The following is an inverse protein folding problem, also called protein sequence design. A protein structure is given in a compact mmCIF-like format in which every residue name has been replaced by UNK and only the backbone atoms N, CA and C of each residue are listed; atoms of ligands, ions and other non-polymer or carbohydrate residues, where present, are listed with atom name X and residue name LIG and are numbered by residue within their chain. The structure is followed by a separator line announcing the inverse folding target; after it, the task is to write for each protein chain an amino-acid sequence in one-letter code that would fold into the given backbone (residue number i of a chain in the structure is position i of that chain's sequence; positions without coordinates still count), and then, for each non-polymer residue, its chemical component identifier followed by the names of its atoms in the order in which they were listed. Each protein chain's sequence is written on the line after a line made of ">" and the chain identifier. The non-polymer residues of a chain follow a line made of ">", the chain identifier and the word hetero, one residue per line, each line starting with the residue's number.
data_IF_580946662802
#
_entry.id   IF_580946662802
#
_cell.length_a   1.000
_cell.length_b   1.000
_cell.length_c   1.000
_cell.angle_alpha   90.00
_cell.angle_beta   90.00
_cell.angle_gamma   90.00
#
_symmetry.space_group_name_H-M   'P 1'
#
loop_
_entity.id
_entity.type
_entity.pdbx_description
1 polymer ?
#
# COMPACT_ATOMS: atom_id res chain seq x y z
N UNK A 1 2.15 59.92 -34.86
CA UNK A 1 2.39 59.58 -36.24
C UNK A 1 2.47 58.37 -35.66
N UNK A 2 1.25 57.10 -36.15
CA UNK A 2 1.30 55.84 -35.97
C UNK A 2 1.33 54.87 -36.96
N UNK A 3 1.93 53.81 -36.11
CA UNK A 3 2.17 52.11 -36.97
C UNK A 3 1.62 50.81 -36.46
N UNK A 4 0.52 51.24 -37.00
CA UNK A 4 -0.44 49.90 -37.04
C UNK A 4 0.28 48.85 -37.86
N UNK A 5 0.85 47.80 -37.50
CA UNK A 5 -0.05 46.25 -38.13
C UNK A 5 0.04 44.69 -37.49
N UNK A 6 -1.13 44.64 -37.06
CA UNK A 6 -2.23 43.91 -37.95
C UNK A 6 -2.70 42.13 -36.95
N UNK A 7 -3.59 42.40 -36.08
CA UNK A 7 -3.48 40.87 -35.28
C UNK A 7 -5.08 39.87 -36.49
N UNK A 8 -3.96 39.24 -36.69
CA UNK A 8 -4.83 37.77 -37.24
C UNK A 8 -6.05 37.17 -36.60
N UNK A 9 -7.36 36.92 -37.20
CA UNK A 9 -8.59 36.68 -37.24
C UNK A 9 -8.62 35.07 -37.25
N UNK A 10 -9.22 34.35 -36.33
CA UNK A 10 -9.70 32.79 -36.25
C UNK A 10 -11.23 32.86 -36.51
N UNK A 11 -11.27 32.25 -38.03
CA UNK A 11 -12.69 31.81 -38.24
C UNK A 11 -13.53 31.11 -37.37
N UNK A 12 -15.04 31.10 -37.55
CA UNK A 12 -15.67 30.63 -36.64
C UNK A 12 -16.05 29.21 -36.29
N UNK A 13 -16.54 28.56 -35.48
CA UNK A 13 -16.98 27.11 -35.02
C UNK A 13 -18.05 26.87 -35.53
N UNK A 14 -18.04 25.88 -36.67
CA UNK A 14 -19.06 25.10 -36.53
C UNK A 14 -19.70 24.06 -35.60
N UNK A 15 -21.34 24.44 -35.56
CA UNK A 15 -22.02 23.24 -35.27
C UNK A 15 -22.64 22.64 -35.66
N UNK A 16 -22.24 21.24 -35.26
CA UNK A 16 -22.91 20.09 -35.62
C UNK A 16 -23.63 19.51 -35.07
N UNK A 17 -24.90 19.19 -35.33
CA UNK A 17 -26.19 18.73 -34.46
C UNK A 17 -25.63 17.28 -34.41
N UNK A 18 -26.18 16.90 -32.66
CA UNK A 18 -26.54 15.29 -32.04
C UNK A 18 -27.82 15.22 -33.27
N UNK A 19 -27.65 13.80 -33.33
CA UNK A 19 -28.89 12.88 -33.61
C UNK A 19 -29.46 12.16 -32.59
N UNK A 20 -30.88 11.93 -32.00
CA UNK A 20 -31.35 11.59 -31.23
C UNK A 20 -31.58 9.93 -30.70
N UNK A 21 -32.16 10.06 -29.73
CA UNK A 21 -32.74 8.73 -28.58
C UNK A 21 -34.25 8.05 -29.80
N UNK A 22 -33.85 6.67 -29.64
CA UNK A 22 -34.79 5.24 -29.76
C UNK A 22 -34.08 4.10 -30.06
N UNK A 23 -34.27 3.23 -29.09
CA UNK A 23 -35.35 1.99 -28.79
C UNK A 23 -34.94 1.34 -27.85
N UNK A 24 -35.55 1.25 -26.94
CA UNK A 24 -35.30 0.41 -25.91
C UNK A 24 -36.33 -1.27 -26.37
N UNK A 25 -35.59 -2.21 -26.40
CA UNK A 25 -35.60 -3.61 -26.81
C UNK A 25 -35.62 -4.44 -25.40
N UNK A 26 -37.04 -4.91 -24.85
CA UNK A 26 -36.95 -5.91 -23.49
C UNK A 26 -36.57 -7.61 -24.14
N UNK A 27 -35.16 -7.86 -23.32
CA UNK A 27 -34.66 -9.41 -23.49
C UNK A 27 -35.69 -10.59 -22.89
N UNK A 28 -36.09 -11.60 -24.01
CA UNK A 28 -36.34 -12.96 -22.88
C UNK A 28 -36.00 -13.54 -21.99
N UNK A 29 -36.34 -13.88 -21.12
CA UNK A 29 -35.58 -14.79 -20.18
C UNK A 29 -35.17 -16.62 -20.69
N UNK A 30 -33.86 -16.64 -20.77
CA UNK A 30 -33.46 -18.17 -21.23
C UNK A 30 -33.78 -19.04 -20.04
N UNK A 31 -34.64 -20.05 -20.65
CA UNK A 31 -34.97 -21.39 -19.71
C UNK A 31 -33.79 -21.89 -19.05
N UNK A 32 -34.74 -22.48 -17.87
CA UNK A 32 -33.98 -23.83 -16.90
C UNK A 32 -33.66 -24.93 -17.47
N UNK A 33 -32.43 -25.44 -17.51
CA UNK A 33 -31.69 -26.17 -18.10
C UNK A 33 -31.88 -27.11 -16.78
N UNK A 34 -32.74 -28.57 -16.71
CA UNK A 34 -33.02 -29.12 -15.93
C UNK A 34 -31.31 -30.76 -16.05
N UNK A 35 -30.92 -30.92 -15.17
CA UNK A 35 -29.81 -31.31 -15.32
C UNK A 35 -30.38 -33.15 -14.59
N UNK A 36 -30.43 -34.14 -15.00
CA UNK A 36 -30.61 -35.51 -14.62
C UNK A 36 -29.28 -36.15 -14.36
N UNK A 37 -29.25 -36.81 -13.32
CA UNK A 37 -28.10 -37.59 -13.35
C UNK A 37 -27.96 -38.97 -14.15
N UNK A 38 -26.41 -39.11 -13.93
CA UNK A 38 -26.22 -40.63 -15.57
C UNK A 38 -25.24 -40.75 -15.13
N UNK A 39 -24.79 -41.77 -13.58
CA UNK A 39 -23.63 -42.61 -13.78
C UNK A 39 -22.87 -43.41 -14.77
N UNK A 40 -21.46 -42.52 -15.04
CA UNK A 40 -20.28 -44.28 -15.30
C UNK A 40 -19.19 -43.23 -15.17
N UNK A 41 -18.38 -44.41 -14.77
CA UNK A 41 -16.61 -44.52 -14.14
C UNK A 41 -16.16 -44.57 -15.87
N UNK A 42 -15.31 -43.47 -15.77
CA UNK A 42 -14.16 -44.09 -16.69
C UNK A 42 -12.73 -42.81 -16.05
N UNK A 43 -11.90 -43.64 -15.56
CA UNK A 43 -10.41 -42.59 -14.89
C UNK A 43 -9.71 -42.40 -16.24
N UNK A 44 -9.08 -41.11 -15.90
CA UNK A 44 -7.66 -40.73 -16.51
C UNK A 44 -7.54 -39.39 -16.05
N UNK A 45 -6.14 -39.31 -15.84
CA UNK A 45 -5.51 -37.70 -15.87
C UNK A 45 -6.03 -36.44 -14.95
N UNK A 46 -5.39 -36.33 -13.65
CA UNK A 46 -5.35 -35.10 -12.81
C UNK A 46 -4.82 -34.26 -13.73
N UNK A 47 -5.46 -33.20 -13.92
CA UNK A 47 -5.30 -31.42 -14.39
C UNK A 47 -5.31 -30.94 -12.87
N UNK A 48 -3.83 -30.04 -12.46
CA UNK A 48 -3.89 -29.08 -11.49
C UNK A 48 -5.00 -28.13 -10.69
N UNK A 49 -5.28 -28.32 -10.24
CA UNK A 49 -6.64 -28.01 -9.37
C UNK A 49 -6.70 -26.02 -9.86
N UNK A 50 -7.69 -25.41 -10.43
CA UNK A 50 -7.89 -24.23 -10.50
C UNK A 50 -7.95 -23.38 -9.47
N UNK A 51 -7.06 -22.42 -8.95
CA UNK A 51 -7.01 -21.70 -7.89
C UNK A 51 -8.31 -20.54 -8.37
N UNK A 52 -9.25 -20.95 -6.89
CA UNK A 52 -10.41 -20.66 -7.43
C UNK A 52 -10.25 -19.40 -5.98
N UNK A 53 -10.70 -18.00 -7.02
CA UNK A 53 -10.65 -17.10 -6.21
C UNK A 53 -11.84 -16.80 -5.49
N UNK A 54 -12.13 -16.74 -4.25
CA UNK A 54 -13.67 -16.23 -3.89
C UNK A 54 -14.32 -15.17 -3.86
N UNK A 55 -15.25 -14.75 -4.20
CA UNK A 55 -15.96 -13.90 -4.48
C UNK A 55 -16.47 -13.64 -2.82
N UNK A 56 -16.47 -12.38 -2.32
CA UNK A 56 -17.15 -12.21 -1.05
C UNK A 56 -17.21 -10.32 -0.94
N UNK A 57 -18.51 -10.31 -2.09
CA UNK A 57 -18.76 -8.63 -1.57
C UNK A 57 -19.06 -8.21 -0.71
N UNK A 58 -18.11 -8.01 0.61
CA UNK A 58 -18.66 -7.45 1.96
C UNK A 58 -18.40 -5.78 1.63
N UNK A 59 -19.76 -5.13 1.70
CA UNK A 59 -19.76 -3.44 1.43
C UNK A 59 -18.88 -3.52 3.43
N UNK A 60 -17.97 -3.37 3.82
CA UNK A 60 -17.61 -2.66 5.21
C UNK A 60 -16.66 -1.87 4.53
N UNK A 61 -16.95 -0.67 5.59
CA UNK A 61 -16.05 0.59 5.47
C UNK A 61 -14.69 0.62 5.40
N UNK A 62 -14.00 0.48 4.01
CA UNK A 62 -12.58 -0.09 4.29
C UNK A 62 -11.27 1.01 5.02
N UNK A 63 -11.70 1.16 6.31
CA UNK A 63 -10.01 1.75 7.24
C UNK A 63 -9.38 0.16 6.65
N UNK A 64 -8.84 0.11 5.88
CA UNK A 64 -7.69 -0.69 5.97
C UNK A 64 -6.32 0.27 5.74
N UNK A 65 -5.31 -0.39 7.29
CA UNK A 65 -4.19 0.88 7.53
C UNK A 65 -3.65 1.20 5.86
N UNK A 66 -2.22 2.08 5.54
CA UNK A 66 -1.33 1.80 4.90
C UNK A 66 -0.86 0.88 4.44
N UNK A 67 -0.96 0.20 3.61
CA UNK A 67 0.38 -0.85 3.51
C UNK A 67 2.06 -0.54 4.54
N UNK A 68 2.39 -1.16 5.38
CA UNK A 68 3.56 -0.93 6.03
C UNK A 68 4.75 -1.84 5.66
N UNK A 69 6.09 -1.93 6.23
CA UNK A 69 6.86 -2.90 5.46
C UNK A 69 6.85 -4.42 5.61
N UNK A 70 5.83 -5.08 6.66
CA UNK A 70 5.77 -6.22 6.20
C UNK A 70 4.62 -6.92 5.04
N UNK A 71 3.85 -6.04 5.10
CA UNK A 71 2.65 -6.35 4.03
C UNK A 71 3.24 -6.01 2.63
N UNK A 72 4.42 -4.68 2.37
CA UNK A 72 5.05 -4.73 0.94
C UNK A 72 5.78 -5.89 0.76
N UNK A 73 6.96 -6.36 1.77
CA UNK A 73 7.63 -7.95 1.92
C UNK A 73 6.85 -8.73 1.18
N UNK A 74 5.87 -9.10 1.67
CA UNK A 74 4.81 -10.15 1.22
C UNK A 74 4.11 -10.08 0.41
N UNK A 75 3.84 -9.02 -0.48
CA UNK A 75 3.66 -8.58 -2.07
C UNK A 75 4.53 -8.69 -2.81
N UNK A 76 5.77 -7.66 -2.32
CA UNK A 76 7.09 -8.33 -3.43
C UNK A 76 7.14 -9.76 -3.73
N UNK A 77 7.61 -10.08 -2.56
CA UNK A 77 7.64 -11.53 -2.59
C UNK A 77 6.86 -12.40 -3.84
N UNK A 78 5.37 -12.01 -3.10
CA UNK A 78 4.22 -12.87 -4.17
C UNK A 78 4.07 -12.06 -5.85
N UNK A 79 4.87 -11.27 -5.91
CA UNK A 79 4.62 -10.39 -7.38
C UNK A 79 5.47 -10.80 -7.82
N UNK A 80 6.82 -11.23 -7.81
CA UNK A 80 7.86 -12.14 -8.17
C UNK A 80 7.59 -13.06 -9.21
N UNK A 81 7.08 -13.95 -9.03
CA UNK A 81 7.19 -14.91 -9.70
C UNK A 81 5.42 -14.55 -10.50
N UNK A 82 5.31 -13.44 -10.43
CA UNK A 82 3.78 -12.90 -11.42
C UNK A 82 4.51 -12.32 -12.82
N UNK A 83 5.17 -11.54 -12.27
CA UNK A 83 5.75 -10.16 -12.83
C UNK A 83 7.07 -10.27 -13.98
N UNK A 84 7.92 -10.33 -12.23
CA UNK A 84 9.32 -10.88 -13.00
C UNK A 84 9.60 -11.25 -14.33
N UNK A 85 10.84 -11.18 -15.01
CA UNK A 85 10.90 -11.73 -16.34
C UNK A 85 10.13 -11.08 -17.45
N UNK A 86 9.02 -10.67 -17.37
CA UNK A 86 7.67 -10.23 -18.36
C UNK A 86 7.76 -8.53 -19.13
N UNK A 87 7.75 -8.77 -20.30
CA UNK A 87 7.90 -7.49 -20.68
C UNK A 87 6.80 -6.98 -21.06
N UNK A 88 6.61 -5.47 -20.46
CA UNK A 88 5.95 -4.62 -20.67
C UNK A 88 5.03 -4.22 -22.02
N UNK A 89 4.52 -4.57 -22.69
CA UNK A 89 3.47 -4.40 -24.51
C UNK A 89 3.41 -3.11 -24.26
N UNK A 90 2.39 -2.27 -23.22
CA UNK A 90 1.71 -1.20 -23.32
C UNK A 90 1.43 -0.82 -22.12
N UNK A 91 1.27 0.65 -21.51
CA UNK A 91 0.96 1.44 -20.42
C UNK A 91 -0.84 1.79 -20.80
N UNK A 92 -1.97 1.88 -19.81
CA UNK A 92 -2.79 2.40 -19.55
C UNK A 92 -2.74 3.11 -18.80
N UNK A 93 -2.83 4.50 -18.49
CA UNK A 93 -3.07 5.49 -17.54
C UNK A 93 -4.70 6.13 -17.59
N UNK A 94 -4.91 5.65 -16.46
CA UNK A 94 -6.70 5.88 -16.41
C UNK A 94 -6.92 6.91 -15.20
N UNK A 95 -5.96 7.29 -14.88
CA UNK A 95 -5.47 8.34 -13.70
C UNK A 95 -4.06 8.98 -13.80
N UNK A 96 -4.18 10.32 -14.32
CA UNK A 96 -3.18 11.05 -14.47
C UNK A 96 -2.71 11.30 -13.42
N UNK A 97 -3.70 11.58 -11.90
CA UNK A 97 -2.88 11.42 -10.95
C UNK A 97 -2.02 10.79 -9.88
N UNK A 98 -2.19 9.37 -10.80
CA UNK A 98 -1.16 8.41 -10.22
C UNK A 98 0.27 8.73 -10.49
N UNK A 99 0.64 9.57 -11.66
CA UNK A 99 1.81 10.09 -12.07
C UNK A 99 2.65 11.08 -11.34
N UNK A 100 3.97 10.91 -10.92
CA UNK A 100 4.33 12.16 -10.09
C UNK A 100 5.87 12.82 -10.60
N UNK A 101 6.33 11.56 -12.11
CA UNK A 101 7.39 12.46 -12.87
C UNK A 101 6.90 11.89 -14.15
N UNK A 102 7.11 13.13 -15.39
CA UNK A 102 6.87 13.53 -16.57
C UNK A 102 7.76 13.30 -17.43
N UNK A 103 9.06 13.26 -16.86
CA UNK A 103 10.28 12.51 -17.61
C UNK A 103 11.16 11.98 -16.97
N UNK A 104 11.49 10.82 -17.29
CA UNK A 104 10.93 9.98 -19.02
C UNK A 104 9.43 9.88 -18.92
N UNK A 105 8.86 10.07 -20.10
CA UNK A 105 7.67 9.97 -20.02
C UNK A 105 7.24 8.40 -19.51
N UNK A 106 6.05 7.79 -19.03
CA UNK A 106 5.79 6.83 -18.76
C UNK A 106 5.64 5.91 -19.94
N UNK A 107 5.29 6.15 -21.24
CA UNK A 107 5.55 5.57 -22.27
C UNK A 107 6.84 4.92 -22.51
N UNK A 108 7.48 5.21 -21.44
CA UNK A 108 8.61 4.49 -22.06
C UNK A 108 9.23 3.33 -21.16
N UNK A 109 8.43 3.10 -20.60
CA UNK A 109 8.11 1.75 -20.09
C UNK A 109 7.93 0.07 -21.06
N UNK A 110 7.51 0.88 -22.66
CA UNK A 110 6.84 0.00 -23.18
C UNK A 110 7.99 -0.59 -23.56
N UNK A 111 8.00 -2.07 -24.24
CA UNK A 111 8.71 -2.72 -24.74
C UNK A 111 10.13 -3.10 -23.97
N UNK A 112 10.00 -2.23 -22.07
CA UNK A 112 10.61 -2.86 -20.95
C UNK A 112 10.48 -4.46 -20.52
N UNK A 113 11.68 -5.34 -20.20
CA UNK A 113 11.46 -5.88 -19.24
C UNK A 113 11.58 -5.72 -17.90
N UNK A 114 10.38 -6.23 -16.95
CA UNK A 114 10.66 -5.93 -15.57
C UNK A 114 12.17 -6.93 -14.86
N UNK A 115 13.20 -6.47 -14.74
CA UNK A 115 14.18 -7.60 -14.75
C UNK A 115 14.14 -7.75 -13.27
N UNK A 116 14.01 -6.66 -12.36
CA UNK A 116 13.88 -7.24 -10.36
C UNK A 116 12.18 -6.36 -10.30
N UNK A 117 12.18 -6.83 -8.65
CA UNK A 117 10.98 -6.16 -8.29
C UNK A 117 11.72 -6.00 -6.66
N UNK A 118 11.83 -5.15 -6.07
CA UNK A 118 12.47 -5.03 -4.43
C UNK A 118 11.32 -4.08 -3.83
N UNK A 119 11.90 -3.43 -2.40
CA UNK A 119 11.18 -3.17 -1.82
C UNK A 119 12.18 -1.74 -1.16
N UNK A 120 11.44 -0.82 -0.79
CA UNK A 120 12.61 0.21 0.01
C UNK A 120 11.43 1.06 1.01
N UNK A 121 11.38 0.29 2.11
CA UNK A 121 10.49 1.06 3.18
C UNK A 121 8.88 0.02 2.54
N UNK A 122 8.05 1.33 2.25
CA UNK A 122 6.82 1.14 2.06
C UNK A 122 6.32 1.31 0.50
N UNK A 123 7.76 1.52 -0.52
CA UNK A 123 7.59 1.46 -1.89
C UNK A 123 8.26 0.17 -2.56
N UNK A 124 7.15 0.13 -3.47
CA UNK A 124 7.77 -0.78 -4.55
C UNK A 124 8.54 -0.46 -5.57
N UNK A 125 9.65 -0.97 -5.77
CA UNK A 125 10.99 -0.35 -6.84
C UNK A 125 10.63 -1.49 -7.79
N UNK A 126 10.41 -1.27 -9.09
CA UNK A 126 11.05 -2.36 -10.19
C UNK A 126 12.10 -1.69 -11.08
N UNK A 127 13.19 -2.77 -11.05
CA UNK A 127 14.12 -2.42 -12.47
C UNK A 127 13.67 -2.56 -13.59
N UNK A 128 13.83 -1.97 -14.32
CA UNK A 128 13.27 -2.12 -15.82
C UNK A 128 14.54 -2.42 -17.06
N UNK A 129 14.22 -3.33 -17.92
CA UNK A 129 15.59 -2.66 -18.83
C UNK A 129 15.73 -1.70 -19.40
N UNK A 130 17.03 -1.21 -19.94
CA UNK A 130 16.80 0.26 -20.95
C UNK A 130 17.38 1.17 -19.71
N UNK A 131 17.67 1.05 -18.70
CA UNK A 131 18.28 1.93 -17.44
C UNK A 131 17.25 2.56 -16.75
N UNK A 132 16.02 2.10 -16.75
CA UNK A 132 14.81 2.87 -16.09
C UNK A 132 14.25 2.11 -14.87
N UNK A 133 13.63 2.90 -13.72
CA UNK A 133 13.37 2.45 -12.48
C UNK A 133 12.37 2.83 -12.39
N UNK A 134 11.38 2.22 -12.38
CA UNK A 134 9.91 2.55 -11.92
C UNK A 134 9.60 2.33 -9.79
N UNK A 135 9.14 3.09 -9.37
CA UNK A 135 8.60 3.36 -8.07
C UNK A 135 7.00 3.19 -8.10
N UNK A 136 6.45 2.85 -7.41
CA UNK A 136 4.79 2.50 -6.80
C UNK A 136 4.96 2.67 -5.44
N UNK A 137 4.19 3.92 -4.67
CA UNK A 137 3.55 3.98 -3.80
C UNK A 137 2.11 3.58 -3.33
N UNK A 138 1.51 2.46 -3.25
CA UNK A 138 0.36 2.24 -3.09
C UNK A 138 -0.71 2.96 -2.02
N UNK A 139 -0.54 3.79 -0.95
CA UNK A 139 -0.76 4.27 -0.02
C UNK A 139 -1.95 3.54 0.40
N UNK A 140 -3.24 4.12 1.20
CA UNK A 140 -4.07 3.67 2.09
C UNK A 140 -4.92 2.55 0.85
N UNK A 141 -5.60 3.29 -0.14
CA UNK A 141 -6.25 2.24 -0.57
C UNK A 141 -5.66 1.78 -2.33
N UNK A 142 -4.46 2.10 -2.35
CA UNK A 142 -3.79 1.12 -3.13
C UNK A 142 -3.84 -0.27 -3.62
N UNK A 143 -4.26 -1.17 -4.53
CA UNK A 143 -3.66 -2.36 -4.16
C UNK A 143 -3.01 -2.46 -5.78
N UNK A 144 -2.10 -3.77 -5.48
CA UNK A 144 -1.69 -4.78 -7.36
C UNK A 144 -2.65 -5.59 -7.56
N UNK A 145 -2.73 -5.86 -8.96
CA UNK A 145 -3.24 -7.37 -9.03
C UNK A 145 -2.62 -7.63 -10.13
N UNK A 146 -2.45 -8.82 -10.60
CA UNK A 146 -1.84 -9.01 -11.89
C UNK A 146 -2.96 -10.67 -12.63
N UNK A 147 -3.68 -10.11 -13.49
CA UNK A 147 -5.04 -10.56 -14.35
C UNK A 147 -4.81 -10.67 -15.68
N UNK A 148 -5.32 -11.98 -15.83
CA UNK A 148 -5.56 -12.32 -17.70
C UNK A 148 -6.21 -10.32 -18.22
N UNK A 149 -5.42 -10.41 -19.31
CA UNK A 149 -6.27 -9.44 -20.12
C UNK A 149 -7.54 -9.65 -20.61
N UNK A 150 -8.42 -8.25 -20.07
CA UNK A 150 -9.56 -8.28 -20.43
C UNK A 150 -10.61 -8.87 -19.28
N UNK A 151 -9.86 -9.45 -18.40
CA UNK A 151 -10.68 -10.01 -17.26
C UNK A 151 -10.73 -8.86 -15.93
N UNK A 152 -12.11 -8.34 -15.94
CA UNK A 152 -12.29 -7.34 -14.52
C UNK A 152 -12.00 -5.65 -13.95
N UNK A 153 -12.28 -5.49 -13.19
CA UNK A 153 -12.78 -4.52 -12.26
C UNK A 153 -13.50 -3.28 -13.44
N UNK A 154 -14.12 -2.37 -12.38
CA UNK A 154 -14.66 -1.14 -12.74
C UNK A 154 -13.55 0.00 -13.19
N UNK A 155 -13.73 0.54 -14.45
CA UNK A 155 -13.39 1.93 -14.72
C UNK A 155 -12.51 2.74 -13.62
N UNK A 156 -14.02 2.95 -12.76
CA UNK A 156 -13.68 4.22 -11.85
C UNK A 156 -12.47 3.56 -10.55
N UNK A 157 -12.27 2.36 -10.49
CA UNK A 157 -10.89 2.67 -9.42
C UNK A 157 -9.88 1.97 -10.14
N UNK A 158 -9.78 1.93 -11.41
CA UNK A 158 -8.74 1.85 -12.20
C UNK A 158 -7.89 3.39 -11.95
N UNK A 159 -6.46 2.70 -11.70
CA UNK A 159 -5.52 4.39 -11.88
C UNK A 159 -4.39 3.87 -13.01
N UNK A 160 -3.73 2.15 -12.80
CA UNK A 160 -2.61 2.22 -14.06
C UNK A 160 -2.92 1.04 -14.33
N UNK A 161 -2.69 0.42 -15.69
CA UNK A 161 -2.38 -0.73 -16.42
C UNK A 161 -1.12 -1.07 -17.03
N UNK A 162 -0.46 -1.94 -16.55
CA UNK A 162 0.65 -2.10 -17.50
C UNK A 162 -0.14 -3.77 -18.02
N UNK A 163 0.20 -3.40 -19.89
CA UNK A 163 -0.04 -4.55 -20.13
C UNK A 163 1.39 -5.71 -20.18
N UNK A 164 1.58 -6.95 -19.57
CA UNK A 164 2.95 -7.53 -19.99
C UNK A 164 2.46 -8.80 -20.83
N UNK A 165 3.76 -9.47 -21.33
CA UNK A 165 3.52 -9.97 -21.83
C UNK A 165 2.46 -11.88 -21.75
N UNK A 166 2.56 -12.33 -22.46
CA UNK A 166 1.46 -13.95 -22.59
C UNK A 166 -0.22 -13.58 -21.87
N UNK A 167 -0.44 -11.76 -22.60
CA UNK A 167 -1.72 -11.90 -22.55
C UNK A 167 -2.11 -11.69 -20.79
N UNK A 168 -1.46 -10.97 -19.84
CA UNK A 168 -1.42 -10.46 -18.40
C UNK A 168 -1.49 -9.34 -18.35
N UNK A 169 -1.99 -8.57 -17.63
CA UNK A 169 -2.15 -7.33 -16.96
C UNK A 169 -1.72 -7.26 -15.37
N UNK A 170 -1.12 -6.15 -15.05
CA UNK A 170 -0.21 -5.65 -13.72
C UNK A 170 -1.13 -4.27 -13.78
N UNK A 171 -2.12 -4.56 -13.11
CA UNK A 171 -3.08 -3.40 -12.87
C UNK A 171 -2.93 -2.69 -11.04
N UNK A 172 -2.49 -1.53 -11.14
CA UNK A 172 -2.96 -0.87 -9.97
C UNK A 172 -4.73 -0.37 -9.60
N UNK A 173 -4.40 -0.64 -8.43
CA UNK A 173 -6.48 -0.32 -8.03
C UNK A 173 -6.02 0.43 -7.39
N UNK A 174 -6.98 1.46 -7.01
CA UNK A 174 -7.26 2.79 -6.02
C UNK A 174 -8.36 2.39 -5.75
N UNK A 175 -9.00 2.13 -4.59
CA UNK A 175 -10.52 2.25 -3.90
C UNK A 175 -10.85 3.42 -3.50
N UNK A 176 -12.17 3.77 -3.53
CA UNK A 176 -12.58 4.77 -2.89
C UNK A 176 -12.62 6.83 -3.12
N UNK A 177 -13.16 7.75 -3.02
CA UNK A 177 -12.87 8.58 -3.42
C UNK A 177 -11.87 9.46 -3.24
N UNK A 178 -10.74 9.12 -2.35
CA UNK A 178 -9.68 10.07 -1.97
C UNK A 178 -8.52 9.35 -2.84
N UNK A 179 -8.09 9.88 -4.07
CA UNK A 179 -6.82 9.22 -4.82
C UNK A 179 -5.34 9.77 -4.30
N UNK A 180 -4.38 8.45 -3.81
CA UNK A 180 -3.36 8.99 -2.96
C UNK A 180 -2.14 7.73 -3.82
N UNK A 181 -2.53 7.24 -4.60
CA UNK A 181 -1.41 6.44 -4.89
C UNK A 181 -0.55 6.45 -6.30
N UNK A 182 0.70 6.71 -5.61
CA UNK A 182 1.65 7.32 -6.58
C UNK A 182 2.67 6.78 -7.26
N UNK A 183 3.28 7.12 -8.84
CA UNK A 183 3.63 6.61 -9.51
C UNK A 183 5.25 7.40 -10.16
N UNK A 184 6.49 6.83 -9.63
CA UNK A 184 7.73 7.83 -10.40
C UNK A 184 8.09 6.69 -11.57
N UNK A 185 8.50 7.43 -12.41
CA UNK A 185 9.58 6.92 -13.53
C UNK A 185 10.71 7.46 -13.18
N UNK A 186 11.76 6.90 -13.27
CA UNK A 186 13.15 7.51 -13.25
C UNK A 186 14.66 6.83 -14.03
N UNK A 187 15.35 7.71 -14.72
CA UNK A 187 16.93 6.97 -15.27
C UNK A 187 17.52 6.58 -13.81
N UNK A 188 17.82 4.97 -14.46
CA UNK A 188 18.38 4.24 -13.25
C UNK A 188 19.83 4.88 -12.60
N UNK A 189 19.82 5.02 -11.61
CA UNK A 189 20.83 6.06 -10.60
C UNK A 189 20.69 7.59 -10.56
N UNK A 190 18.93 7.97 -10.99
CA UNK A 190 18.64 9.21 -10.22
C UNK A 190 17.58 9.11 -9.30
N UNK A 191 17.12 7.68 -8.81
CA UNK A 191 16.05 7.75 -8.39
C UNK A 191 16.09 7.54 -6.63
N UNK A 192 16.85 8.51 -6.06
CA UNK A 192 17.62 8.48 -4.82
C UNK A 192 17.89 9.88 -5.13
N UNK A 193 17.75 11.13 -6.02
CA UNK A 193 18.21 12.57 -6.16
C UNK A 193 16.55 12.84 -5.48
N UNK A 194 15.53 12.61 -5.84
CA UNK A 194 14.35 13.24 -5.32
C UNK A 194 13.82 12.23 -4.71
N UNK A 195 12.45 12.62 -3.88
CA UNK A 195 11.30 11.72 -3.69
C UNK A 195 11.00 10.91 -4.84
N UNK A 196 10.39 9.63 -4.43
CA UNK A 196 10.18 9.24 -3.02
C UNK A 196 11.28 8.81 -2.24
N UNK A 197 12.28 8.33 -3.20
CA UNK A 197 13.64 7.69 -2.25
C UNK A 197 14.54 8.66 -1.26
N UNK A 198 14.70 9.73 -1.68
CA UNK A 198 15.87 11.23 -1.39
C UNK A 198 15.04 11.10 0.16
N UNK A 199 16.24 10.99 1.04
CA UNK A 199 16.21 11.60 2.35
C UNK A 199 15.38 10.47 3.38
N UNK A 200 15.06 8.93 2.71
CA UNK A 200 14.56 7.81 3.25
C UNK A 200 15.70 7.32 4.48
N UNK A 201 15.00 7.11 5.64
CA UNK A 201 16.09 6.57 6.41
C UNK A 201 17.00 5.04 6.67
N UNK A 202 16.96 4.26 7.19
CA UNK A 202 17.65 3.14 7.31
C UNK A 202 16.69 2.11 7.40
N UNK A 203 16.70 0.92 6.75
CA UNK A 203 15.80 -0.18 6.88
C UNK A 203 15.73 -0.79 8.09
N UNK A 204 14.78 -0.82 8.75
CA UNK A 204 14.92 -1.89 9.73
C UNK A 204 15.24 -3.09 10.46
N UNK A 205 15.04 -3.91 9.26
CA UNK A 205 16.04 -4.92 9.29
C UNK A 205 17.84 -5.55 8.71
N UNK A 206 18.15 -4.37 8.37
CA UNK A 206 19.18 -4.40 7.65
C UNK A 206 20.36 -4.24 9.18
N UNK A 207 21.51 -4.93 8.78
CA UNK A 207 22.47 -4.85 10.02
C UNK A 207 22.89 -3.40 10.01
N UNK A 208 23.03 -2.46 9.12
CA UNK A 208 23.10 -0.98 9.73
C UNK A 208 22.19 -0.54 10.14
N UNK A 209 20.84 -0.76 11.06
CA UNK A 209 20.18 -0.31 11.52
C UNK A 209 20.70 -1.00 13.20
N UNK A 210 21.67 -0.78 13.73
CA UNK A 210 22.42 -1.05 14.64
C UNK A 210 21.49 0.13 16.20
N UNK A 211 21.66 -0.22 17.31
CA UNK A 211 21.28 0.25 18.43
C UNK A 211 21.54 1.47 18.76
N UNK A 212 23.08 2.09 17.93
CA UNK A 212 23.71 2.85 18.20
C UNK A 212 23.12 4.07 17.17
N UNK A 213 23.01 3.82 16.07
CA UNK A 213 22.17 4.40 15.28
C UNK A 213 21.01 4.86 15.30
N UNK A 214 20.16 4.30 16.33
CA UNK A 214 18.83 4.56 16.53
C UNK A 214 18.52 5.70 18.03
N UNK A 215 19.93 5.57 18.41
CA UNK A 215 19.81 6.65 19.52
C UNK A 215 20.76 7.79 19.07
N UNK A 216 21.29 7.64 18.35
CA UNK A 216 22.10 9.25 17.02
C UNK A 216 20.43 9.33 16.91
N UNK A 217 19.69 9.11 16.12
CA UNK A 217 18.23 9.51 15.29
C UNK A 217 17.66 9.91 16.93
N UNK A 218 16.99 9.15 17.94
CA UNK A 218 16.41 9.65 18.69
C UNK A 218 16.60 11.16 19.35
N UNK A 219 18.04 11.34 19.27
CA UNK A 219 18.87 12.21 20.09
C UNK A 219 18.70 13.42 19.44
N UNK A 220 18.49 14.10 17.82
CA UNK A 220 18.55 14.64 17.10
C UNK A 220 17.05 15.01 16.83
N UNK A 221 16.00 14.31 16.80
CA UNK A 221 14.43 14.43 16.79
C UNK A 221 13.82 14.64 17.47
N UNK A 222 13.67 15.68 18.48
CA UNK A 222 12.72 15.87 19.94
C UNK A 222 11.00 15.78 18.99
N UNK A 223 10.67 14.80 19.35
CA UNK A 223 9.17 14.49 19.43
C UNK A 223 8.55 13.36 20.23
N UNK A 224 6.98 12.79 20.62
CA UNK A 224 6.52 11.53 20.45
C UNK A 224 7.51 10.22 19.99
N UNK A 225 7.25 9.40 20.95
CA UNK A 225 7.68 7.85 19.80
C UNK A 225 7.33 7.40 19.04
N UNK A 226 6.03 7.74 19.22
CA UNK A 226 4.83 7.40 18.34
C UNK A 226 4.95 7.87 17.09
N UNK A 227 4.99 9.07 17.17
CA UNK A 227 5.44 10.09 15.44
C UNK A 227 6.64 9.54 15.19
N UNK A 228 7.92 9.31 16.06
CA UNK A 228 8.86 9.06 15.71
C UNK A 228 8.81 7.87 14.75
N UNK A 229 8.59 7.27 15.20
CA UNK A 229 8.54 5.47 14.48
C UNK A 229 7.74 5.72 12.96
N UNK A 230 6.75 6.82 13.19
CA UNK A 230 6.01 6.99 11.54
C UNK A 230 7.11 7.66 10.92
N UNK A 231 8.15 8.92 11.42
CA UNK A 231 8.81 9.75 10.13
C UNK A 231 10.08 8.45 9.16
N UNK A 232 9.69 8.62 8.10
CA UNK A 232 10.21 8.17 7.01
C UNK A 232 11.96 8.23 7.10
N UNK A 233 12.41 9.34 6.94
CA UNK A 233 14.04 9.99 7.06
C UNK A 233 14.43 9.35 8.01
N UNK A 234 13.97 8.41 9.30
CA UNK A 234 14.97 7.96 10.54
C UNK A 234 14.42 6.63 9.91
N UNK A 235 13.48 5.69 10.30
CA UNK A 235 13.61 4.36 10.29
C UNK A 235 11.85 4.36 9.05
N UNK A 236 12.54 3.47 7.51
CA UNK A 236 11.43 3.34 6.50
C UNK A 236 10.46 2.72 7.28
N UNK A 237 9.16 2.19 6.32
CA UNK A 237 8.61 0.96 6.18
C UNK A 237 7.75 0.89 7.55
N UNK A 238 8.01 1.28 8.71
CA UNK A 238 7.07 1.78 9.82
C UNK A 238 5.93 2.51 9.89
N UNK A 239 4.54 2.10 10.22
CA UNK A 239 3.59 2.82 10.18
C UNK A 239 2.62 3.04 11.09
N UNK A 240 1.47 3.26 11.06
CA UNK A 240 0.51 3.55 12.16
C UNK A 240 0.25 2.44 13.06
N UNK A 241 -0.06 1.54 12.38
CA UNK A 241 -0.14 -0.16 13.14
C UNK A 241 1.40 -0.81 13.87
N UNK A 242 2.50 -1.18 12.81
CA UNK A 242 3.57 -1.37 13.50
C UNK A 242 3.89 -0.61 14.43
N UNK A 243 3.78 0.58 14.64
CA UNK A 243 4.29 1.33 15.79
C UNK A 243 3.51 1.38 16.89
N UNK A 244 2.52 0.98 16.97
CA UNK A 244 1.73 0.66 18.37
C UNK A 244 2.25 -0.60 18.54
N UNK A 245 2.27 -1.38 17.43
CA UNK A 245 2.79 -2.62 18.32
C UNK A 245 4.27 -3.32 18.66
N UNK A 246 5.33 -2.59 18.10
CA UNK A 246 6.48 -2.26 18.69
C UNK A 246 6.55 -1.74 19.86
N UNK A 247 5.46 -0.66 20.30
CA UNK A 247 5.79 0.65 21.60
C UNK A 247 4.96 -0.41 22.26
N UNK A 248 4.05 -1.45 21.98
CA UNK A 248 3.60 -2.48 23.28
C UNK A 248 4.22 -3.26 23.54
N UNK A 249 5.13 -3.81 22.26
CA UNK A 249 6.68 -4.92 23.06
C UNK A 249 7.54 -4.52 23.28
N UNK A 250 8.01 -2.56 23.31
CA UNK A 250 8.66 -2.40 23.88
C UNK A 250 8.31 -2.02 25.20
N UNK A 251 7.58 -2.06 26.02
CA UNK A 251 6.85 -1.30 26.94
C UNK A 251 6.87 0.20 27.36
N UNK A 252 6.52 0.91 26.07
CA UNK A 252 7.10 2.28 25.83
C UNK A 252 6.10 3.02 25.89
N UNK A 253 5.93 4.22 26.45
CA UNK A 253 4.58 5.23 26.33
C UNK A 253 4.47 5.88 24.42
N UNK A 254 3.58 5.36 24.44
CA UNK A 254 3.43 6.28 22.71
C UNK A 254 3.44 7.67 22.97
N UNK A 255 3.60 8.38 24.33
CA UNK A 255 3.85 9.65 24.27
C UNK A 255 4.87 10.15 25.23
N UNK A 256 5.84 8.89 25.00
CA UNK A 256 7.28 9.34 25.26
C UNK A 256 7.63 9.98 24.80
N UNK A 257 8.78 11.27 25.08
CA UNK A 257 9.74 11.95 24.24
C UNK A 257 10.82 11.13 23.99
N UNK A 258 11.07 11.50 22.67
CA UNK A 258 12.41 10.42 22.09
C UNK A 258 13.88 10.71 23.11
N UNK A 259 13.73 12.07 23.36
CA UNK A 259 14.68 12.16 24.31
C UNK A 259 14.81 12.38 25.69
N UNK A 260 13.50 11.18 26.57
CA UNK A 260 13.50 11.14 27.53
C UNK A 260 14.07 9.17 27.73
N UNK A 261 14.26 8.77 26.83
CA UNK A 261 14.76 7.28 26.97
C UNK A 261 15.93 6.99 27.28
N UNK A 262 16.43 6.39 27.99
CA UNK A 262 17.53 6.05 28.56
C UNK A 262 18.00 4.82 28.00
N UNK A 263 19.49 4.10 27.90
CA UNK A 263 20.57 3.55 27.29
C UNK A 263 19.69 2.19 26.86
N UNK A 264 19.03 2.02 28.08
CA UNK A 264 18.21 0.01 28.34
C UNK A 264 16.62 0.15 27.14
N UNK A 265 16.19 1.50 27.58
CA UNK A 265 15.03 1.84 26.98
C UNK A 265 15.51 1.78 25.32
N UNK A 266 16.27 2.60 25.22
CA UNK A 266 16.96 2.39 23.60
C UNK A 266 17.09 1.03 23.21
N UNK A 267 17.67 0.25 23.87
CA UNK A 267 18.06 -1.51 23.73
C UNK A 267 17.09 -2.11 23.45
N UNK A 268 15.96 -1.86 24.36
CA UNK A 268 14.54 -2.20 24.16
C UNK A 268 13.89 -1.97 23.09
N UNK A 269 13.97 -0.87 23.06
CA UNK A 269 13.12 0.06 21.47
C UNK A 269 13.52 -0.59 20.36
N UNK A 270 14.69 -0.94 19.86
CA UNK A 270 15.83 -1.48 18.94
C UNK A 270 15.31 -3.16 19.24
N UNK A 271 15.22 -3.87 19.48
CA UNK A 271 14.80 -4.84 19.72
C UNK A 271 13.48 -5.45 19.64
N UNK A 272 12.92 -4.47 20.21
CA UNK A 272 11.40 -4.44 19.61
C UNK A 272 10.71 -4.23 18.06
N UNK A 273 11.74 -3.47 17.45
CA UNK A 273 10.96 -2.98 16.38
C UNK A 273 11.87 -4.18 15.41
N UNK A 274 13.20 -4.45 15.62
CA UNK A 274 13.80 -5.80 14.79
C UNK A 274 12.84 -7.12 15.05
N UNK A 275 11.81 -7.42 16.50
CA UNK A 275 11.54 -9.10 16.61
C UNK A 275 10.45 -9.02 16.08
N UNK A 276 9.31 -7.64 16.47
CA UNK A 276 7.90 -7.79 15.88
C UNK A 276 8.09 -7.07 14.35
N UNK A 277 9.02 -6.65 13.78
CA UNK A 277 8.68 -6.51 11.87
C UNK A 277 9.53 -7.98 11.55
N UNK A 278 9.99 -8.46 11.89
CA UNK A 278 10.90 -10.19 11.79
C UNK A 278 9.48 -10.97 11.23
N UNK A 279 9.43 -11.12 13.07
CA UNK A 279 7.77 -11.99 12.90
C UNK A 279 6.43 -11.40 11.96
N UNK A 280 6.50 -10.45 11.79
CA UNK A 280 5.37 -9.47 11.10
C UNK A 280 5.85 -9.88 9.79
N UNK A 281 6.43 -10.13 8.98
CA UNK A 281 7.16 -10.49 7.47
C UNK A 281 6.87 -12.34 7.89
N UNK A 282 7.70 -12.92 8.52
CA UNK A 282 7.20 -14.78 8.83
C UNK A 282 5.79 -14.70 8.70
N UNK A 283 4.60 -14.02 9.78
CA UNK A 283 3.59 -13.99 9.63
C UNK A 283 2.54 -13.53 7.93
N UNK A 284 3.50 -12.62 7.90
CA UNK A 284 2.48 -12.20 6.21
C UNK A 284 3.24 -13.02 4.74
N UNK A 285 4.22 -13.85 5.04
CA UNK A 285 4.23 -15.09 4.03
C UNK A 285 3.70 -16.07 4.40
N UNK A 286 3.33 -16.31 5.53
CA UNK A 286 2.44 -17.45 5.72
C UNK A 286 0.68 -17.52 5.33
N UNK A 287 0.79 -16.07 5.66
CA UNK A 287 -0.85 -15.35 5.59
C UNK A 287 -0.88 -15.58 3.87
N UNK A 288 -0.08 -14.90 3.42
CA UNK A 288 -0.41 -14.26 1.99
C UNK A 288 0.18 -15.44 1.17
N UNK A 289 0.60 -16.69 1.52
CA UNK A 289 1.36 -17.66 0.13
C UNK A 289 0.87 -18.15 -0.80
N UNK A 290 1.16 -17.55 -2.03
CA UNK A 290 0.46 -17.71 -3.28
C UNK A 290 -0.51 -16.89 -3.84
N UNK A 291 -0.77 -15.78 -3.24
CA UNK A 291 -1.80 -14.73 -3.18
C UNK A 291 -1.00 -13.20 -3.09
N UNK A 292 -1.56 -12.48 -4.05
CA UNK A 292 -1.32 -10.79 -3.78
C UNK A 292 -1.73 -10.53 -2.58
N UNK A 293 -1.37 -10.00 -1.57
CA UNK A 293 -2.29 -8.95 -0.33
C UNK A 293 -3.25 -8.10 -0.98
N UNK A 294 -4.35 -8.41 -0.24
CA UNK A 294 -5.35 -7.53 -0.01
C UNK A 294 -5.82 -6.50 0.84
N UNK A 295 -5.63 -6.65 1.63
CA UNK A 295 -5.69 -6.22 3.49
C UNK A 295 -4.70 -6.83 4.03
N UNK A 296 -4.40 -5.89 4.95
CA UNK A 296 -3.89 -6.05 5.99
C UNK A 296 -4.70 -7.02 7.12
N UNK A 297 -4.07 -8.42 7.41
CA UNK A 297 -4.57 -9.43 8.39
C UNK A 297 -4.55 -8.56 9.85
N UNK A 298 -6.00 -8.13 10.31
CA UNK A 298 -6.10 -7.43 11.63
C UNK A 298 -5.33 -8.51 12.61
N UNK A 299 -5.97 -9.90 12.27
CA UNK A 299 -6.03 -10.70 13.34
C UNK A 299 -4.57 -11.33 13.80
N UNK A 300 -3.43 -10.95 12.58
CA UNK A 300 -2.36 -10.99 13.19
C UNK A 300 -1.29 -10.07 13.63
N UNK A 301 -2.32 -8.80 14.20
CA UNK A 301 -2.02 -7.99 15.34
C UNK A 301 -2.22 -7.95 16.75
N UNK A 302 -1.16 -7.57 17.49
CA UNK A 302 -1.99 -7.56 19.12
C UNK A 302 -2.49 -6.71 19.76
N UNK A 303 -2.17 -5.56 19.59
CA UNK A 303 -2.97 -4.27 19.77
C UNK A 303 -3.65 -3.67 19.08
N UNK A 304 -3.14 -3.32 18.09
CA UNK A 304 -3.42 -1.91 17.10
C UNK A 304 -5.22 -2.69 16.47
N UNK A 305 -5.89 -1.75 16.92
CA UNK A 305 -7.37 -2.61 16.24
C UNK A 305 -8.20 -3.45 17.30
N UNK A 306 -7.45 -3.47 18.39
CA UNK A 306 -7.45 -4.28 19.62
C UNK A 306 -8.21 -3.29 20.60
N UNK A 307 -9.01 -2.26 20.11
CA UNK A 307 -9.48 -1.45 21.05
C UNK A 307 -10.20 -1.90 22.36
N UNK A 308 -10.25 -1.72 23.51
CA UNK A 308 -10.93 -2.22 24.28
C UNK A 308 -11.04 -4.27 24.71
N UNK A 309 -10.35 -4.96 23.53
CA UNK A 309 -9.90 -5.94 24.01
C UNK A 309 -8.87 -6.14 25.42
N UNK A 310 -8.65 -7.34 25.70
CA UNK A 310 -8.22 -7.81 26.84
C UNK A 310 -6.67 -7.39 26.63
N UNK A 311 -5.41 -6.86 27.38
CA UNK A 311 -3.86 -7.04 26.85
C UNK A 311 -3.90 -8.15 26.85
N UNK A 312 -2.60 -8.69 25.79
CA UNK A 312 -2.32 -10.35 26.48
C UNK A 312 -1.55 -10.65 27.21
N UNK A 313 -0.91 -9.39 27.50
CA UNK A 313 -0.21 -9.33 28.52
C UNK A 313 -0.51 -9.53 30.04
N UNK A 314 -1.36 -8.19 30.15
CA UNK A 314 -1.88 -7.55 31.67
C UNK A 314 -3.38 -8.25 31.66
N UNK A 315 -3.87 -8.02 31.03
CA UNK A 315 -5.22 -8.34 30.76
C UNK A 315 -6.36 -7.16 30.86
N UNK A 316 -5.24 -5.59 31.45
CA UNK A 316 -5.98 -4.28 31.04
C UNK A 316 -6.62 -4.16 29.92
N UNK A 317 -7.89 -3.40 29.74
CA UNK A 317 -8.54 -3.06 28.23
C UNK A 317 -7.22 -2.69 27.37
N UNK A 318 -7.41 -2.49 26.36
CA UNK A 318 -6.41 -1.86 25.35
C UNK A 318 -6.82 -0.51 24.74
N UNK A 319 -6.73 0.68 25.15
CA UNK A 319 -7.00 2.46 25.36
C UNK A 319 -6.48 2.52 24.01
N UNK A 320 -7.60 3.74 23.60
CA UNK A 320 -7.54 4.15 22.13
C UNK A 320 -7.50 5.56 22.34
N UNK A 321 -6.02 6.29 21.23
CA UNK A 321 -5.96 7.60 21.70
C UNK A 321 -7.12 8.13 20.10
N UNK A 322 -7.73 8.61 19.52
CA UNK A 322 -8.28 9.24 18.68
C UNK A 322 -7.58 10.94 17.99
N UNK A 323 -6.94 10.99 17.07
CA UNK A 323 -6.06 12.31 16.42
C UNK A 323 -6.03 12.34 15.20
N UNK A 324 -7.30 13.00 14.94
CA UNK A 324 -7.20 13.83 13.07
C UNK A 324 -8.15 12.12 12.69
N UNK A 325 -6.76 11.72 11.50
CA UNK A 325 -7.14 10.49 10.95
C UNK A 325 -6.67 8.97 11.30
N UNK A 326 -5.96 9.84 12.53
CA UNK A 326 -5.08 8.11 13.17
C UNK A 326 -5.47 7.89 14.82
N UNK A 327 -5.19 6.42 14.84
CA UNK A 327 -5.91 6.00 16.04
C UNK A 327 -4.01 4.95 16.64
N UNK A 328 -4.41 5.60 17.88
CA UNK A 328 -3.53 5.27 18.48
C UNK A 328 -3.68 4.22 19.95
N UNK A 329 -3.17 2.76 19.90
CA UNK A 329 -3.72 1.58 20.27
C UNK A 329 -2.19 1.25 21.47
N UNK A 330 -2.49 0.85 22.69
CA UNK A 330 -1.65 1.46 23.58
C UNK A 330 -2.76 0.41 25.30
N UNK A 331 -1.98 -0.44 25.26
CA UNK A 331 -2.09 -0.48 27.16
C UNK A 331 -2.02 0.42 27.96
N UNK A 332 -2.69 0.46 29.01
CA UNK A 332 -2.61 1.65 29.79
C UNK A 332 -1.29 1.34 30.89
N UNK A 333 -1.94 -0.02 31.55
CA UNK A 333 -0.91 -0.69 32.65
C UNK A 333 0.68 -0.84 32.02
N UNK A 334 0.86 -1.81 30.91
CA UNK A 334 2.37 -2.40 30.61
C UNK A 334 3.21 -0.51 29.65
N UNK A 335 2.69 0.16 29.15
CA UNK A 335 2.93 1.35 28.49
C UNK A 335 3.00 2.96 29.36
N UNK A 336 1.91 3.08 30.39
CA UNK A 336 1.37 3.86 30.85
C UNK A 336 1.35 4.28 32.31
N UNK A 337 1.84 3.07 33.44
CA UNK A 337 1.86 2.84 34.61
C UNK A 337 0.27 3.22 35.17
N UNK A 338 -0.39 2.80 34.33
CA UNK A 338 -2.11 2.53 34.11
C UNK A 338 -2.69 3.92 33.92
N UNK A 339 -2.37 4.76 33.19
CA UNK A 339 -2.29 5.81 32.94
C UNK A 339 -3.55 5.86 31.65
N UNK A 340 -4.86 6.27 31.47
CA UNK A 340 -5.51 6.15 30.70
C UNK A 340 -5.27 7.84 29.55
N UNK A 341 -4.74 7.74 28.31
CA UNK A 341 -4.86 9.62 27.86
C UNK A 341 -5.70 10.01 27.59
N UNK A 342 -5.92 11.23 27.55
CA UNK A 342 -7.50 11.82 27.27
C UNK A 342 -7.26 11.71 25.97
N UNK A 343 -9.03 11.46 25.09
CA UNK A 343 -9.59 11.66 24.00
C UNK A 343 -9.63 13.18 23.13
N UNK A 344 -8.94 13.35 22.07
CA UNK A 344 -9.02 14.19 21.58
C UNK A 344 -10.48 14.21 20.98
N UNK A 345 -11.05 13.60 20.41
CA UNK A 345 -12.27 13.44 19.19
C UNK A 345 -13.21 15.16 19.74
N UNK A 346 -13.41 15.24 20.93
CA UNK A 346 -13.66 16.34 21.51
C UNK A 346 -12.92 17.80 20.99
N UNK A 347 -11.85 17.96 21.03
CA UNK A 347 -11.05 19.04 20.70
C UNK A 347 -11.26 19.93 19.02
N UNK A 348 -12.19 18.93 18.05
CA UNK A 348 -12.63 19.16 17.15
C UNK A 348 -14.09 19.65 16.95
N UNK A 349 -14.50 20.32 18.22
CA UNK A 349 -15.93 20.80 18.49
C UNK A 349 -15.03 22.28 19.00
N UNK A 350 -14.08 22.72 19.25
CA UNK A 350 -13.38 23.64 19.93
C UNK A 350 -12.96 25.02 18.89
N UNK A 351 -13.19 24.32 17.73
CA UNK A 351 -12.57 25.44 16.58
C UNK A 351 -13.72 26.20 15.98
#
# INVERSE_FOLDING_TARGET
>A
MPTEVARSARPPNEFVPSPSADTFRPVRPIGRCVITAGTSEAAFGSPAAPVTVGETRQRGAYTAGMPELPFVEALVENLRPLAEGRTTEDVIVRSVYVLKTFDPPVTDIKGRRIAAIHRRGKLLVFDLTGGLVMIIHLRRNGRLQVVPRGKGRTARDLAITFALDGGMDLRMIEMGPKKAASLWLFPAGQETKTEPLAGLGLEPLSPEFTREALADMLGVERTHLKRFLGLQRHVVGIGNAFSDEILWEARLSPQAMTTSLDGDEVARLHGAIRRVLEEAVASHRREFAGSLPMREPVHLLRVHRHGKEPCPRCGTPIAVIYYEDRETYYCPTCQAGGRVYADRRRSRLLR
#
